data_IF_343443202515
#
_entry.id   IF_343443202515
#
_cell.length_a   1.000
_cell.length_b   1.000
_cell.length_c   1.000
_cell.angle_alpha   90.00
_cell.angle_beta   90.00
_cell.angle_gamma   90.00
#
_symmetry.space_group_name_H-M   'P 1'
#
loop_
_entity.id
_entity.type
_entity.pdbx_description
1 polymer ?
#
# COMPACT_ATOMS: atom_id res chain seq x y z
N UNK A 1 -15.36 -10.61 1.14
CA UNK A 1 -14.73 -10.61 -0.63
C UNK A 1 -14.12 -9.80 0.15
N UNK A 2 -12.64 -9.84 -0.06
CA UNK A 2 -11.70 -9.44 -0.09
C UNK A 2 -10.72 -8.84 -1.11
N UNK A 3 -10.73 -7.37 -0.45
CA UNK A 3 -10.72 -6.31 -1.90
C UNK A 3 -8.87 -5.80 -1.27
N UNK A 4 -7.57 -5.97 -1.95
CA UNK A 4 -6.99 -5.54 -2.80
C UNK A 4 -6.76 -3.94 -3.19
N UNK A 5 -6.45 -2.73 -2.31
CA UNK A 5 -6.62 -1.82 -3.07
C UNK A 5 -5.35 -0.79 -3.18
N UNK A 6 -5.04 -0.75 -4.18
CA UNK A 6 -3.73 -0.15 -4.24
C UNK A 6 -3.42 1.07 -5.57
N UNK A 7 -2.96 2.17 -4.34
CA UNK A 7 -2.68 3.75 -5.19
C UNK A 7 -1.54 3.75 -5.22
N UNK A 8 -0.49 4.33 -6.01
CA UNK A 8 0.62 5.19 -6.16
C UNK A 8 0.34 6.28 -5.22
N UNK A 9 2.00 6.39 -4.86
CA UNK A 9 1.84 8.08 -4.00
C UNK A 9 2.52 9.31 -4.81
N UNK A 10 1.85 10.27 -4.28
CA UNK A 10 1.63 11.74 -4.71
C UNK A 10 2.88 12.15 -4.30
N UNK A 11 3.92 12.29 -5.24
CA UNK A 11 5.60 13.01 -4.80
C UNK A 11 5.15 14.29 -4.08
N UNK A 12 4.59 15.13 -4.47
CA UNK A 12 4.39 16.34 -3.26
C UNK A 12 3.95 15.95 -2.08
N UNK A 13 3.02 15.49 -1.59
CA UNK A 13 2.77 14.88 -0.64
C UNK A 13 3.65 14.27 -0.01
N UNK A 14 4.16 13.67 -0.13
CA UNK A 14 5.32 12.59 1.09
C UNK A 14 6.28 13.47 1.42
N UNK A 15 6.89 14.55 1.52
CA UNK A 15 7.77 15.22 2.12
C UNK A 15 6.59 16.08 3.42
N UNK A 16 5.73 16.19 2.43
CA UNK A 16 4.89 17.20 3.61
C UNK A 16 4.41 16.07 4.71
N UNK A 17 4.33 15.32 4.88
CA UNK A 17 3.55 13.59 5.77
C UNK A 17 4.53 13.48 6.33
N UNK A 18 6.05 12.90 6.01
CA UNK A 18 7.11 12.71 6.90
C UNK A 18 7.72 13.72 7.26
N UNK A 19 7.74 15.20 7.24
CA UNK A 19 7.36 16.17 8.00
C UNK A 19 7.31 16.36 9.03
N UNK A 20 5.77 16.21 8.61
CA UNK A 20 4.69 16.13 10.10
C UNK A 20 4.52 15.01 11.07
N UNK A 21 5.29 13.56 10.45
CA UNK A 21 5.16 12.44 11.49
C UNK A 21 6.16 11.88 11.46
N UNK A 22 6.65 11.65 12.31
CA UNK A 22 7.98 10.76 12.89
C UNK A 22 7.78 9.20 12.10
N UNK A 23 7.71 8.87 10.83
CA UNK A 23 7.45 7.97 10.32
C UNK A 23 8.60 6.63 10.23
N UNK A 24 9.83 6.91 10.78
CA UNK A 24 10.69 6.43 10.62
C UNK A 24 10.75 4.93 11.91
N UNK A 25 9.92 5.48 13.00
CA UNK A 25 10.22 4.43 14.32
C UNK A 25 9.02 4.04 14.14
N UNK A 26 7.66 4.00 13.10
CA UNK A 26 6.70 3.14 13.03
C UNK A 26 6.66 1.98 12.51
N UNK A 27 6.01 1.19 12.97
CA UNK A 27 5.60 -0.39 12.22
C UNK A 27 5.19 0.71 10.90
N UNK A 28 4.66 -1.02 10.07
CA UNK A 28 4.31 -0.70 8.69
C UNK A 28 2.70 -0.21 9.33
N UNK A 29 1.84 -1.10 10.24
CA UNK A 29 0.49 -0.58 10.35
C UNK A 29 0.71 0.85 10.89
N UNK A 30 1.51 1.04 11.71
CA UNK A 30 1.22 2.27 12.60
C UNK A 30 1.40 3.19 11.40
N UNK A 31 2.47 2.75 10.53
CA UNK A 31 2.73 4.05 9.12
C UNK A 31 1.57 3.94 8.50
N UNK A 32 0.72 3.41 8.09
CA UNK A 32 -0.17 3.28 6.91
C UNK A 32 -1.72 3.66 7.65
N UNK A 33 -1.94 3.43 9.03
CA UNK A 33 -3.33 3.89 9.14
C UNK A 33 -3.04 5.77 10.23
N UNK A 34 -1.51 5.77 9.87
CA UNK A 34 -1.53 7.71 10.14
C UNK A 34 -1.52 7.83 8.32
N UNK A 35 -1.34 7.42 7.88
CA UNK A 35 -1.34 7.86 6.36
C UNK A 35 -2.82 7.88 5.89
N UNK A 36 -3.58 6.68 5.90
CA UNK A 36 -5.02 6.79 6.10
C UNK A 36 -5.63 7.94 7.30
N UNK A 37 -5.55 8.63 8.19
CA UNK A 37 -6.07 9.17 9.29
C UNK A 37 -5.78 10.81 9.02
N UNK A 38 -4.42 11.16 7.94
CA UNK A 38 -4.07 12.32 7.77
C UNK A 38 -5.19 12.68 6.69
N UNK A 39 -5.98 11.81 5.88
CA UNK A 39 -6.61 12.34 5.22
C UNK A 39 -6.76 13.06 3.82
N UNK A 40 -5.15 12.48 3.19
CA UNK A 40 -5.15 13.24 2.02
C UNK A 40 -5.43 12.49 0.67
N UNK A 41 -5.06 11.06 0.95
CA UNK A 41 -6.56 10.63 -0.08
C UNK A 41 -7.81 9.89 0.18
N UNK A 42 -8.08 10.39 1.15
CA UNK A 42 -9.53 9.81 1.85
C UNK A 42 -10.41 9.71 0.92
N UNK A 43 -10.57 10.64 -0.44
CA UNK A 43 -11.77 10.69 -1.21
C UNK A 43 -11.62 9.02 -2.63
N UNK A 44 -10.28 8.59 -2.42
CA UNK A 44 -9.84 7.26 -3.20
C UNK A 44 -10.19 6.17 -2.53
N UNK A 45 -9.69 6.33 -0.85
CA UNK A 45 -9.86 5.26 -0.20
C UNK A 45 -11.01 4.69 -0.14
N UNK A 46 -11.41 3.03 0.17
CA UNK A 46 -12.39 2.84 0.21
C UNK A 46 -13.45 2.88 1.03
N UNK A 47 -14.19 2.88 1.84
CA UNK A 47 -15.24 2.74 3.40
C UNK A 47 -14.60 1.90 4.15
N UNK A 48 -14.40 0.62 3.87
CA UNK A 48 -13.84 -0.34 4.61
C UNK A 48 -12.69 -0.14 4.76
N UNK A 49 -11.89 0.25 4.33
CA UNK A 49 -10.17 0.72 4.47
C UNK A 49 -10.35 1.89 5.59
N UNK A 50 -10.99 3.19 5.03
CA UNK A 50 -11.17 4.15 6.25
C UNK A 50 -11.65 3.68 7.62
N UNK A 51 -12.50 2.32 7.64
CA UNK A 51 -12.88 1.94 8.86
C UNK A 51 -12.10 0.85 9.23
N UNK A 52 -10.79 0.39 8.72
CA UNK A 52 -9.74 -0.16 8.93
C UNK A 52 -10.04 -1.62 9.18
N UNK A 53 -11.19 -2.00 8.25
CA UNK A 53 -12.02 -3.19 8.18
C UNK A 53 -10.45 -4.54 7.45
N UNK A 54 -10.54 -5.59 8.42
CA UNK A 54 -9.85 -6.83 7.63
C UNK A 54 -10.02 -7.49 6.36
N UNK A 55 -11.34 -7.12 5.89
CA UNK A 55 -11.77 -7.82 4.50
C UNK A 55 -11.15 -6.69 3.11
N UNK A 56 -10.25 -5.23 3.56
CA UNK A 56 -9.55 -4.67 2.68
C UNK A 56 -8.15 -4.34 3.18
N UNK A 57 -7.39 -5.22 2.03
CA UNK A 57 -6.04 -4.37 2.30
C UNK A 57 -6.01 -3.18 1.39
N UNK A 58 -5.38 -1.97 2.10
CA UNK A 58 -5.01 -0.95 1.61
C UNK A 58 -3.55 -0.50 1.18
N UNK A 59 -2.85 -0.01 0.45
CA UNK A 59 -1.45 0.18 0.08
C UNK A 59 -1.09 1.35 -0.60
N UNK A 60 -0.06 2.10 -0.37
CA UNK A 60 0.49 2.96 -1.63
C UNK A 60 1.41 2.33 -2.05
N UNK A 61 1.58 1.68 -3.13
CA UNK A 61 2.39 0.49 -3.62
C UNK A 61 4.16 1.52 -3.82
N UNK A 62 4.08 2.37 -4.41
CA UNK A 62 5.84 2.41 -4.41
C UNK A 62 5.91 3.55 -3.39
N UNK A 63 5.49 3.37 -2.33
CA UNK A 63 5.97 4.35 -1.29
C UNK A 63 6.82 3.51 -0.34
N UNK A 64 8.19 3.92 -0.51
CA UNK A 64 9.16 3.29 -0.38
C UNK A 64 9.12 2.83 1.30
N UNK A 65 9.27 3.81 1.81
CA UNK A 65 9.54 3.90 3.27
C UNK A 65 8.19 2.97 4.04
N UNK A 66 7.01 2.99 3.46
CA UNK A 66 5.87 1.76 3.82
C UNK A 66 5.96 0.61 3.40
N UNK A 67 6.52 0.25 2.00
CA UNK A 67 6.73 -0.88 1.33
C UNK A 67 8.02 -1.85 2.45
N UNK A 68 8.99 -0.93 2.25
CA UNK A 68 10.61 -2.12 3.05
C UNK A 68 9.70 -2.23 4.74
N UNK A 69 9.40 -1.21 5.25
CA UNK A 69 8.69 -1.56 6.59
C UNK A 69 7.91 -3.21 6.52
N UNK A 70 6.81 -3.18 5.60
CA UNK A 70 5.98 -4.26 5.05
C UNK A 70 7.05 -5.36 5.04
N UNK A 71 7.88 -5.27 3.75
CA UNK A 71 8.57 -6.26 3.23
C UNK A 71 9.78 -7.26 4.85
N UNK A 72 10.30 -5.92 5.53
CA UNK A 72 10.61 -6.24 6.75
C UNK A 72 10.15 -7.04 7.79
N UNK A 73 8.78 -6.81 8.08
CA UNK A 73 8.34 -7.22 9.05
C UNK A 73 7.44 -8.74 8.75
N UNK A 74 7.77 -9.15 7.53
CA UNK A 74 7.40 -10.39 7.17
C UNK A 74 8.56 -10.71 6.36
N UNK A 75 9.89 -10.52 6.96
CA UNK A 75 10.94 -11.59 6.93
C UNK A 75 10.95 -11.72 5.10
N UNK A 76 10.76 -10.36 3.96
CA UNK A 76 11.27 -10.54 3.12
C UNK A 76 12.51 -9.55 2.74
N UNK A 77 13.71 -9.99 2.46
CA UNK A 77 14.97 -9.13 1.35
C UNK A 77 14.35 -8.93 0.38
N UNK A 78 13.32 -7.96 0.18
CA UNK A 78 13.35 -7.45 -1.30
C UNK A 78 13.21 -6.00 -1.00
N UNK A 79 13.86 -5.23 -2.01
CA UNK A 79 13.70 -4.08 -2.17
C UNK A 79 13.07 -3.33 -3.25
N UNK A 80 12.94 -4.01 -4.90
CA UNK A 80 11.85 -3.77 -5.40
C UNK A 80 10.25 -3.44 -5.04
N UNK A 81 9.91 -2.20 -5.32
CA UNK A 81 8.43 -2.22 -4.62
C UNK A 81 7.31 -3.10 -5.05
N UNK A 82 7.47 -3.19 -6.36
CA UNK A 82 6.35 -3.84 -7.28
C UNK A 82 6.77 -5.49 -6.88
N UNK A 83 7.71 -6.16 -6.82
CA UNK A 83 7.74 -7.79 -6.22
C UNK A 83 7.30 -7.71 -4.62
N UNK A 84 7.42 -6.73 -4.00
CA UNK A 84 7.11 -6.61 -2.43
C UNK A 84 5.36 -6.36 -2.34
N UNK A 85 4.76 -5.33 -3.68
CA UNK A 85 3.28 -5.56 -3.92
C UNK A 85 3.11 -6.88 -4.20
N UNK A 86 3.94 -7.34 -4.71
CA UNK A 86 3.07 -9.00 -4.89
C UNK A 86 3.14 -9.89 -4.58
N UNK A 87 3.78 -9.61 -3.13
CA UNK A 87 4.44 -10.39 -2.30
C UNK A 87 3.35 -10.28 -1.24
N UNK A 88 2.55 -8.94 -1.12
CA UNK A 88 1.40 -8.17 -0.05
C UNK A 88 0.12 -9.04 -0.52
N UNK A 89 0.07 -8.91 -2.13
CA UNK A 89 -1.17 -9.40 -3.08
C UNK A 89 -1.11 -11.25 -2.24
N UNK A 90 -0.68 -11.60 -2.80
CA UNK A 90 0.01 -13.10 -2.36
C UNK A 90 -0.29 -13.57 -0.95
N UNK A 91 0.33 -12.88 -0.02
CA UNK A 91 -0.16 -13.03 1.20
C UNK A 91 -1.50 -13.11 2.10
N UNK A 92 -2.06 -11.98 1.15
CA UNK A 92 -3.46 -11.66 1.61
C UNK A 92 -4.08 -11.85 0.97
N UNK A 93 -4.18 -12.44 -0.17
CA UNK A 93 -5.02 -13.54 -1.37
C UNK A 93 -6.22 -12.80 -1.62
N UNK A 94 -6.34 -11.96 -2.24
CA UNK A 94 -7.71 -11.16 -2.33
C UNK A 94 -8.60 -11.73 -3.19
N UNK A 95 -9.88 -11.75 -3.40
CA UNK A 95 -10.67 -11.89 -4.44
C UNK A 95 -10.57 -10.61 -5.57
N UNK A 96 -10.19 -9.41 -5.13
CA UNK A 96 -10.12 -8.14 -6.19
C UNK A 96 -8.97 -7.48 -5.70
N UNK A 97 -8.34 -7.03 -7.28
CA UNK A 97 -6.95 -6.84 -7.26
C UNK A 97 -7.54 -4.70 -7.69
N UNK A 98 -8.17 -3.75 -6.92
CA UNK A 98 -8.82 -2.18 -7.13
C UNK A 98 -6.70 -2.12 -7.37
N UNK A 99 -6.89 -1.73 -8.69
CA UNK A 99 -5.66 -0.96 -8.79
C UNK A 99 -6.11 0.37 -9.62
N UNK A 100 -5.78 1.76 -8.82
CA UNK A 100 -6.23 2.92 -8.62
C UNK A 100 -4.20 3.49 -9.51
N UNK A 101 -3.73 2.04 -10.08
CA UNK A 101 -2.38 2.88 -10.83
C UNK A 101 -2.05 2.47 -11.99
N UNK A 102 -3.17 2.25 -13.30
CA UNK A 102 -3.47 1.28 -13.98
C UNK A 102 -2.56 1.38 -15.19
N UNK A 103 -2.04 2.88 -15.64
CA UNK A 103 -0.70 2.97 -16.29
C UNK A 103 1.03 2.73 -16.22
N UNK A 104 0.35 2.00 -14.57
CA UNK A 104 2.23 1.72 -14.26
C UNK A 104 2.43 0.09 -14.08
N UNK A 105 1.13 -0.67 -15.03
CA UNK A 105 1.13 -1.78 -15.09
C UNK A 105 0.90 -2.29 -16.50
N UNK A 106 2.25 -3.37 -17.06
CA UNK A 106 1.35 -4.29 -18.17
C UNK A 106 0.06 -4.84 -17.99
N UNK A 107 -0.59 -5.36 -18.89
CA UNK A 107 -1.05 -6.49 -18.92
C UNK A 107 -0.73 -7.97 -18.99
N UNK A 108 0.45 -8.05 -19.19
CA UNK A 108 1.02 -9.45 -19.05
C UNK A 108 1.91 -9.53 -17.99
N UNK A 109 2.29 -8.89 -16.94
CA UNK A 109 2.69 -8.56 -16.37
C UNK A 109 1.92 -8.51 -14.87
N UNK A 110 0.34 -8.39 -15.08
CA UNK A 110 -0.84 -8.36 -14.35
C UNK A 110 -0.91 -10.14 -14.19
N UNK A 111 -1.17 -10.59 -15.27
CA UNK A 111 -1.45 -11.65 -15.09
C UNK A 111 -0.77 -13.04 -14.62
N UNK A 112 0.73 -12.74 -14.70
CA UNK A 112 1.53 -13.37 -14.08
C UNK A 112 1.52 -13.48 -13.10
N UNK A 113 1.30 -12.39 -12.01
CA UNK A 113 1.15 -11.98 -10.77
C UNK A 113 -0.05 -11.69 -9.97
N UNK A 114 -0.93 -12.08 -10.44
CA UNK A 114 -2.36 -11.38 -9.75
C UNK A 114 -3.34 -12.96 -10.27
#
# INVERSE_FOLDING_TARGET
MKVFQALHRYDPYIPYFEQKYDTTSMSFKEHLETLIEDRFYTLHILKPALDFSEEVFYTLWNYEALQLKWAKENGLEETDLKKILYAQIETYQPDVFYNMSPTYFSKEELKDNI
#
